data_IF_911140982031
#
_entry.id   IF_911140982031
#
_cell.length_a   1.000
_cell.length_b   1.000
_cell.length_c   1.000
_cell.angle_alpha   90.00
_cell.angle_beta   90.00
_cell.angle_gamma   90.00
#
_symmetry.space_group_name_H-M   'P 1'
#
loop_
_entity.id
_entity.type
_entity.pdbx_description
1 polymer ?
#
# COMPACT_ATOMS: atom_id res chain seq x y z
N UNK A 1 0.10 0.75 -36.31
CA UNK A 1 -0.29 1.04 -34.91
C UNK A 1 -0.62 -0.59 -34.34
N UNK A 2 -1.38 -1.13 -34.77
CA UNK A 2 -2.31 -2.62 -33.86
C UNK A 2 -0.81 -3.43 -33.75
N UNK A 3 0.26 -3.87 -34.83
CA UNK A 3 1.34 -4.44 -34.70
C UNK A 3 2.13 -3.72 -33.18
N UNK A 4 2.44 -2.52 -33.59
CA UNK A 4 3.17 -1.58 -32.22
C UNK A 4 2.96 -1.66 -31.12
N UNK A 5 1.18 -1.84 -30.85
CA UNK A 5 0.84 -2.29 -29.64
C UNK A 5 0.56 -3.67 -28.94
N UNK A 6 0.33 -4.61 -30.13
CA UNK A 6 0.85 -5.96 -29.31
C UNK A 6 2.23 -5.78 -28.94
N UNK A 7 3.28 -5.61 -29.82
CA UNK A 7 4.66 -5.53 -29.27
C UNK A 7 4.50 -5.07 -27.88
N UNK A 8 4.25 -4.02 -27.74
CA UNK A 8 4.16 -3.00 -26.23
C UNK A 8 3.49 -4.15 -25.37
N UNK A 9 2.33 -4.73 -25.35
CA UNK A 9 1.79 -5.73 -24.37
C UNK A 9 2.39 -6.41 -24.48
N UNK A 10 3.33 -7.38 -25.13
CA UNK A 10 3.51 -8.50 -24.93
C UNK A 10 5.33 -8.00 -23.96
N UNK A 11 5.82 -6.90 -24.28
CA UNK A 11 6.70 -6.62 -23.74
C UNK A 11 6.36 -5.95 -22.35
N UNK A 12 5.48 -5.50 -21.91
CA UNK A 12 4.91 -5.57 -20.47
C UNK A 12 4.65 -6.63 -19.89
N UNK A 13 3.92 -7.74 -21.00
CA UNK A 13 3.46 -8.36 -19.78
C UNK A 13 5.04 -9.32 -19.62
N UNK A 14 5.34 -9.43 -20.55
CA UNK A 14 7.08 -10.00 -20.34
C UNK A 14 7.83 -9.69 -18.97
N UNK A 15 8.22 -8.19 -18.89
CA UNK A 15 8.57 -7.59 -18.01
C UNK A 15 7.66 -7.72 -16.78
N UNK A 16 6.46 -8.01 -16.83
CA UNK A 16 5.61 -8.34 -15.12
C UNK A 16 6.46 -9.71 -15.26
N UNK A 17 6.64 -10.70 -15.93
CA UNK A 17 6.75 -11.74 -15.77
C UNK A 17 8.55 -12.17 -14.90
N UNK A 18 8.87 -11.12 -15.39
CA UNK A 18 10.16 -10.70 -15.09
C UNK A 18 10.37 -10.39 -13.31
N UNK A 19 9.88 -8.88 -13.29
CA UNK A 19 9.71 -8.95 -12.00
C UNK A 19 9.07 -10.02 -11.01
N UNK A 20 8.05 -10.45 -11.77
CA UNK A 20 7.34 -11.27 -10.87
C UNK A 20 8.45 -12.51 -10.09
N UNK A 21 8.93 -12.92 -10.74
CA UNK A 21 10.20 -14.03 -11.06
C UNK A 21 10.99 -13.56 -10.08
N UNK A 22 11.97 -12.33 -10.25
CA UNK A 22 12.42 -11.61 -8.81
C UNK A 22 11.85 -12.04 -7.65
N UNK A 23 10.73 -11.25 -7.64
CA UNK A 23 9.68 -11.33 -6.06
C UNK A 23 10.23 -12.63 -5.65
N UNK A 24 9.47 -13.67 -6.43
CA UNK A 24 9.52 -14.96 -6.31
C UNK A 24 11.29 -15.67 -5.76
N UNK A 25 11.90 -15.17 -6.31
CA UNK A 25 13.31 -15.71 -6.46
C UNK A 25 13.62 -15.55 -3.96
N UNK A 26 13.51 -14.43 -3.95
CA UNK A 26 13.88 -13.75 -2.47
C UNK A 26 13.83 -15.17 -1.26
N UNK A 27 14.66 -15.31 -1.28
CA UNK A 27 14.64 -16.52 -0.11
C UNK A 27 14.00 -16.20 1.20
N UNK A 28 13.01 -15.00 1.12
CA UNK A 28 11.95 -15.43 2.43
C UNK A 28 10.97 -15.89 1.87
N UNK A 29 10.65 -16.58 0.73
CA UNK A 29 9.78 -17.15 1.11
C UNK A 29 9.94 -18.61 1.03
N UNK A 30 11.01 -19.13 0.85
CA UNK A 30 11.64 -20.40 0.81
C UNK A 30 11.93 -21.53 2.62
N UNK A 31 11.85 -20.12 3.56
CA UNK A 31 11.75 -21.22 4.98
C UNK A 31 10.69 -21.21 5.19
N UNK A 32 10.14 -22.83 5.47
CA UNK A 32 9.80 -23.34 7.11
C UNK A 32 10.23 -23.09 8.35
N UNK A 33 10.53 -21.90 8.30
CA UNK A 33 11.52 -21.44 10.12
C UNK A 33 10.28 -21.23 10.91
N UNK A 34 10.49 -21.47 12.21
CA UNK A 34 10.04 -20.59 13.67
C UNK A 34 9.86 -19.04 13.51
N UNK A 35 8.67 -19.00 13.78
CA UNK A 35 8.26 -17.57 13.50
C UNK A 35 8.85 -16.87 14.52
N UNK A 36 9.35 -15.71 14.06
CA UNK A 36 10.48 -15.21 14.41
C UNK A 36 9.86 -14.47 16.05
N UNK A 37 11.11 -14.53 17.00
CA UNK A 37 10.80 -13.59 18.48
C UNK A 37 10.41 -12.09 17.63
N UNK A 38 9.52 -11.18 18.73
CA UNK A 38 9.30 -9.92 18.70
C UNK A 38 10.30 -9.38 18.43
N UNK A 39 11.56 -9.40 19.43
CA UNK A 39 13.15 -9.11 19.11
C UNK A 39 13.56 -9.10 18.24
N UNK A 40 13.94 -9.95 17.27
CA UNK A 40 13.82 -10.75 15.85
C UNK A 40 13.24 -9.87 14.94
N UNK A 41 11.79 -9.75 14.89
CA UNK A 41 10.98 -8.59 14.18
C UNK A 41 11.30 -7.43 14.22
N UNK A 42 11.69 -6.75 15.61
CA UNK A 42 11.92 -5.33 15.78
C UNK A 42 13.28 -5.35 14.83
N UNK A 43 14.35 -6.12 15.24
CA UNK A 43 15.56 -5.77 14.65
C UNK A 43 15.82 -5.76 12.95
N UNK A 44 14.73 -6.70 12.22
CA UNK A 44 14.77 -6.82 11.09
C UNK A 44 13.78 -5.73 10.49
N UNK A 45 12.55 -4.98 11.05
CA UNK A 45 11.96 -3.56 11.10
C UNK A 45 12.66 -2.55 10.92
N UNK A 46 13.49 -2.36 12.21
CA UNK A 46 14.11 -1.54 11.68
C UNK A 46 15.51 -1.06 11.50
N UNK A 47 16.15 -2.51 11.08
CA UNK A 47 17.61 -2.68 10.46
C UNK A 47 17.29 -2.71 9.22
N UNK A 48 16.92 -3.53 8.36
CA UNK A 48 16.94 -4.08 7.27
C UNK A 48 15.28 -3.53 6.61
N UNK A 49 14.42 -3.45 6.53
CA UNK A 49 13.29 -3.04 6.62
C UNK A 49 13.06 -1.54 6.93
N UNK A 50 13.93 -0.49 7.01
CA UNK A 50 13.47 0.86 7.87
C UNK A 50 12.53 1.34 6.79
N UNK A 51 13.13 1.11 5.99
CA UNK A 51 12.51 2.43 4.51
C UNK A 51 11.05 2.15 4.34
N UNK A 52 10.82 0.56 3.97
CA UNK A 52 9.81 -0.08 4.02
C UNK A 52 8.70 0.28 5.13
N UNK A 53 9.31 0.41 6.46
CA UNK A 53 8.36 0.48 7.51
C UNK A 53 7.79 2.22 7.22
N UNK A 54 9.01 3.31 7.37
CA UNK A 54 8.56 4.57 7.17
C UNK A 54 7.46 4.64 5.71
N UNK A 55 8.12 3.91 4.58
CA UNK A 55 6.75 4.29 3.57
C UNK A 55 5.47 3.79 4.25
N UNK A 56 5.43 3.12 4.72
CA UNK A 56 3.85 2.36 5.46
C UNK A 56 3.50 3.10 6.29
N UNK A 57 4.15 3.69 7.36
CA UNK A 57 3.69 5.08 7.97
C UNK A 57 3.02 5.96 7.68
N UNK A 58 3.95 6.22 6.62
CA UNK A 58 3.66 7.63 6.09
C UNK A 58 2.36 7.45 5.47
N UNK A 59 1.61 6.09 4.32
CA UNK A 59 0.69 5.94 3.70
C UNK A 59 -0.57 5.39 4.51
N UNK A 60 -0.51 4.85 6.13
CA UNK A 60 -1.17 4.91 7.45
C UNK A 60 -1.32 6.28 7.80
N UNK A 61 -0.25 7.34 7.46
CA UNK A 61 -1.13 8.80 8.09
C UNK A 61 -1.85 9.30 7.25
N UNK A 62 -1.40 8.87 5.31
CA UNK A 62 -2.19 9.72 4.46
C UNK A 62 -3.77 8.53 4.99
N UNK A 63 -4.03 7.47 5.22
CA UNK A 63 -5.25 7.05 5.02
C UNK A 63 -6.14 7.40 6.67
N UNK A 64 -5.28 7.67 7.20
CA UNK A 64 -5.74 8.26 8.96
C UNK A 64 -6.43 9.87 8.11
N UNK A 65 -5.61 10.13 7.68
CA UNK A 65 -6.01 11.95 7.49
C UNK A 65 -6.98 11.92 6.47
N UNK A 66 -6.99 11.04 5.47
CA UNK A 66 -8.78 10.90 4.58
C UNK A 66 -9.59 10.18 5.32
N UNK A 67 -9.62 9.46 6.26
CA UNK A 67 -10.98 8.70 7.20
C UNK A 67 -11.26 9.96 7.84
N UNK A 68 -10.21 10.73 8.59
CA UNK A 68 -10.83 12.36 8.72
C UNK A 68 -11.39 13.41 8.37
N UNK A 69 -10.78 13.51 6.91
CA UNK A 69 -11.86 14.47 5.85
C UNK A 69 -12.86 13.65 5.68
N UNK A 70 -13.03 12.75 5.41
CA UNK A 70 -14.75 12.14 5.48
C UNK A 70 -15.79 12.06 6.18
N UNK A 71 -15.29 11.90 7.20
CA UNK A 71 -16.44 11.89 8.68
C UNK A 71 -16.72 13.59 8.90
N UNK A 72 -15.37 14.44 8.78
CA UNK A 72 -15.78 15.90 9.03
C UNK A 72 -16.91 16.25 7.32
N UNK A 73 -16.59 16.05 6.56
CA UNK A 73 -17.46 15.88 5.41
C UNK A 73 -19.03 15.65 5.55
N UNK A 74 -19.35 14.45 6.23
CA UNK A 74 -20.17 13.79 6.61
C UNK A 74 -21.24 14.86 8.15
N UNK A 75 -20.00 15.15 8.77
CA UNK A 75 -20.51 16.37 9.82
C UNK A 75 -21.26 17.96 9.18
N UNK A 76 -20.26 18.13 8.18
CA UNK A 76 -20.30 19.73 7.62
C UNK A 76 -21.85 19.66 7.05
N UNK A 77 -22.28 18.48 6.20
CA UNK A 77 -23.81 18.15 5.40
C UNK A 77 -24.51 17.98 6.49
N UNK A 78 -24.82 17.02 7.67
CA UNK A 78 -25.10 17.42 8.43
C UNK A 78 -26.08 18.74 9.20
N UNK A 79 -24.63 19.66 9.49
CA UNK A 79 -25.03 20.75 9.80
C UNK A 79 -25.64 21.64 9.45
N UNK A 80 -24.96 21.71 8.05
CA UNK A 80 -26.16 22.46 6.41
C UNK A 80 -27.52 22.41 6.71
N UNK A 81 -27.86 21.17 6.80
CA UNK A 81 -29.10 20.22 6.61
C UNK A 81 -29.99 21.16 7.99
N UNK A 82 -29.51 20.62 9.40
CA UNK A 82 -29.80 21.14 10.74
C UNK A 82 -30.09 22.91 10.56
N UNK A 83 -29.30 23.49 9.83
CA UNK A 83 -29.24 24.95 10.07
C UNK A 83 -30.41 25.57 8.37
N UNK A 84 -30.81 24.86 7.50
CA UNK A 84 -31.40 25.17 6.55
C UNK A 84 -33.02 24.52 6.71
N UNK A 85 -33.44 23.39 7.93
CA UNK A 85 -34.50 22.82 8.13
C UNK A 85 -34.96 24.10 9.39
N UNK A 86 -34.71 24.96 10.01
CA UNK A 86 -34.87 25.62 10.86
C UNK A 86 -35.42 27.33 9.99
N UNK A 87 -35.96 27.11 9.18
CA UNK A 87 -36.68 28.15 8.10
C UNK A 87 -37.71 28.03 7.58
#
# INVERSE_FOLDING_TARGET
MRSLSALAQIGVLGFMLILLAEVMSHSMWGGSGDAPSTLDFAVALFGEWWLATVVLGALLAMAMIGASYLVRDERLVNLIWDMEGDQ
#
